data_IF_523636162608
#
_entry.id   IF_523636162608
#
_cell.length_a   1.000
_cell.length_b   1.000
_cell.length_c   1.000
_cell.angle_alpha   90.00
_cell.angle_beta   90.00
_cell.angle_gamma   90.00
#
_symmetry.space_group_name_H-M   'P 1'
#
loop_
_entity.id
_entity.type
_entity.pdbx_description
1 polymer ?
#
# COMPACT_ATOMS: atom_id res chain seq x y z
N UNK A 1 10.80 19.91 -13.80
CA UNK A 1 11.14 19.51 -12.53
C UNK A 1 12.14 18.41 -12.00
N UNK A 2 13.37 18.56 -11.68
CA UNK A 2 14.06 18.03 -11.44
C UNK A 2 13.60 16.43 -10.35
N UNK A 3 13.48 15.24 -10.99
CA UNK A 3 12.86 14.21 -9.83
C UNK A 3 13.80 14.06 -8.52
N UNK A 4 14.74 14.83 -8.17
CA UNK A 4 15.27 15.41 -6.71
C UNK A 4 14.32 16.04 -6.06
N UNK A 5 13.77 16.96 -6.55
CA UNK A 5 13.23 18.42 -5.82
C UNK A 5 11.36 17.60 -5.96
N UNK A 6 11.18 16.39 -6.91
CA UNK A 6 10.16 16.12 -6.39
C UNK A 6 9.82 15.29 -4.87
N UNK A 7 10.91 14.97 -4.96
CA UNK A 7 11.17 13.60 -3.78
C UNK A 7 11.55 14.17 -2.71
N UNK A 8 12.10 15.41 -3.07
CA UNK A 8 12.54 16.48 -1.48
C UNK A 8 11.10 17.16 -1.08
N UNK A 9 10.12 17.44 -2.23
CA UNK A 9 8.67 18.01 -1.71
C UNK A 9 7.99 16.95 -1.19
N UNK A 10 7.49 15.66 -1.69
CA UNK A 10 7.12 14.55 -0.97
C UNK A 10 7.46 13.96 0.15
N UNK A 11 9.08 13.82 0.48
CA UNK A 11 9.27 13.44 1.46
C UNK A 11 8.89 15.04 2.90
N UNK A 12 8.89 16.25 2.31
CA UNK A 12 9.15 17.67 3.26
C UNK A 12 7.30 17.20 3.54
N UNK A 13 6.65 16.83 2.66
CA UNK A 13 5.04 16.96 3.12
C UNK A 13 4.65 15.14 4.03
N UNK A 14 5.56 14.38 3.89
CA UNK A 14 5.61 13.22 4.57
C UNK A 14 5.91 13.38 6.30
N UNK A 15 7.29 14.18 5.89
CA UNK A 15 8.20 14.87 7.71
C UNK A 15 6.94 15.93 8.09
N UNK A 16 6.18 16.95 7.46
CA UNK A 16 5.56 17.78 8.07
C UNK A 16 4.60 16.76 8.68
N UNK A 17 3.22 15.71 7.90
CA UNK A 17 2.63 14.97 8.46
C UNK A 17 2.97 14.22 9.66
N UNK A 18 4.28 13.94 9.85
CA UNK A 18 5.09 13.11 10.78
C UNK A 18 5.68 13.78 11.70
N UNK A 19 5.60 14.88 11.81
CA UNK A 19 6.28 15.52 13.38
C UNK A 19 5.32 15.69 13.92
N UNK A 20 5.97 15.17 15.37
CA UNK A 20 4.78 15.61 16.74
C UNK A 20 5.21 16.37 16.87
N UNK A 21 5.96 17.48 17.04
CA UNK A 21 6.59 18.98 17.40
C UNK A 21 5.75 20.16 17.28
N UNK A 22 4.90 20.02 15.84
CA UNK A 22 4.29 21.02 15.41
C UNK A 22 2.98 21.22 16.32
N UNK A 23 3.73 22.62 17.36
CA UNK A 23 2.80 22.31 18.75
C UNK A 23 1.15 23.29 18.02
N UNK A 24 0.06 22.38 17.38
CA UNK A 24 -1.24 22.65 17.64
C UNK A 24 -1.71 22.90 18.96
N UNK A 25 -2.10 23.82 19.30
CA UNK A 25 -3.30 23.71 20.62
C UNK A 25 -3.93 22.75 20.54
N UNK A 26 -3.64 21.68 21.76
CA UNK A 26 -4.82 20.54 22.22
C UNK A 26 -6.67 20.27 21.33
N UNK A 27 -5.68 20.08 20.08
CA UNK A 27 -6.77 19.44 19.20
C UNK A 27 -6.48 17.79 19.34
N UNK A 28 -7.01 16.92 19.79
CA UNK A 28 -6.95 15.74 19.26
C UNK A 28 -7.53 15.29 18.30
N UNK A 29 -6.48 15.39 17.42
CA UNK A 29 -6.29 15.28 15.84
C UNK A 29 -6.74 13.90 15.65
N UNK A 30 -7.46 13.18 14.65
CA UNK A 30 -7.81 12.11 14.64
C UNK A 30 -6.69 11.27 14.41
N UNK A 31 -6.45 10.08 14.69
CA UNK A 31 -5.21 8.81 14.24
C UNK A 31 -5.44 9.16 12.90
N UNK A 32 -4.18 9.27 12.14
CA UNK A 32 -4.03 9.41 10.88
C UNK A 32 -3.48 7.77 10.60
N UNK A 33 -4.43 7.59 9.13
CA UNK A 33 -3.93 6.46 8.89
C UNK A 33 -3.89 6.13 7.10
N UNK A 34 -2.62 5.52 7.16
CA UNK A 34 -2.57 5.72 5.59
C UNK A 34 -2.92 4.12 4.97
N UNK A 35 -3.86 3.95 4.02
CA UNK A 35 -4.07 2.77 3.84
C UNK A 35 -3.98 2.53 2.13
N UNK A 36 -3.13 1.62 2.13
CA UNK A 36 -2.32 1.49 0.63
C UNK A 36 -3.02 0.00 -0.11
N UNK A 37 -3.75 0.31 -1.09
CA UNK A 37 -4.25 -0.57 -1.91
C UNK A 37 -3.19 -1.20 -3.33
N UNK A 38 -3.16 -1.66 -3.32
CA UNK A 38 -1.79 -2.63 -4.45
C UNK A 38 -2.69 -3.48 -5.65
N UNK A 39 -3.17 -3.10 -6.13
CA UNK A 39 -4.29 -3.36 -7.18
C UNK A 39 -2.79 -4.75 -8.74
N UNK A 40 -2.48 -5.48 -7.59
CA UNK A 40 -1.83 -6.32 -8.34
C UNK A 40 -1.92 -7.38 -9.89
N UNK A 41 -3.22 -7.31 -9.49
CA UNK A 41 -4.26 -8.06 -10.88
C UNK A 41 -4.11 -7.19 -12.10
N UNK A 42 -3.78 -5.79 -12.14
CA UNK A 42 -3.69 -5.06 -13.21
C UNK A 42 -4.89 -4.59 -13.19
N UNK A 43 -4.81 -2.76 -13.08
CA UNK A 43 -6.09 -2.18 -13.50
C UNK A 43 -5.19 -1.40 -14.63
N UNK A 44 -6.50 -1.18 -15.61
CA UNK A 44 -5.87 -0.69 -17.07
C UNK A 44 -6.27 1.12 -16.73
N UNK A 45 -5.38 1.60 -16.19
CA UNK A 45 -5.27 3.16 -15.94
C UNK A 45 -6.46 3.78 -16.87
N UNK A 46 -5.93 3.65 -18.43
CA UNK A 46 -6.92 4.51 -19.52
C UNK A 46 -8.33 4.22 -19.38
N UNK A 47 -8.25 3.16 -19.10
CA UNK A 47 -9.45 2.22 -18.96
C UNK A 47 -10.45 2.85 -18.07
N UNK A 48 -9.87 2.79 -16.45
CA UNK A 48 -10.55 3.59 -14.98
C UNK A 48 -11.05 5.07 -15.48
N UNK A 49 -9.55 5.79 -15.97
CA UNK A 49 -9.60 7.20 -15.79
C UNK A 49 -9.26 7.61 -17.30
N UNK A 50 -9.64 7.27 -18.56
CA UNK A 50 -9.85 7.93 -19.91
C UNK A 50 -9.73 9.23 -20.27
N UNK A 51 -8.54 9.90 -20.68
CA UNK A 51 -8.86 11.33 -21.27
C UNK A 51 -9.70 10.92 -22.67
N UNK A 52 -11.13 11.35 -22.54
CA UNK A 52 -12.32 11.82 -23.55
C UNK A 52 -11.77 12.46 -24.39
N UNK A 53 -10.97 13.86 -23.90
CA UNK A 53 -10.83 14.42 -25.15
C UNK A 53 -9.90 14.72 -25.70
N UNK A 54 -8.82 13.90 -25.31
CA UNK A 54 -7.66 13.43 -26.50
C UNK A 54 -8.04 12.86 -27.56
N UNK A 55 -7.91 13.57 -28.90
CA UNK A 55 -8.36 13.24 -30.12
C UNK A 55 -7.45 11.84 -30.29
N UNK A 56 -6.42 11.64 -29.79
CA UNK A 56 -5.62 9.89 -30.29
C UNK A 56 -6.28 8.82 -29.13
N UNK A 57 -7.18 8.99 -28.59
CA UNK A 57 -7.48 8.27 -27.71
C UNK A 57 -8.30 7.11 -28.31
N UNK A 58 -9.02 7.77 -29.41
CA UNK A 58 -10.03 6.57 -30.10
C UNK A 58 -9.30 5.64 -31.41
N UNK A 59 -8.28 6.81 -31.67
CA UNK A 59 -7.67 5.65 -32.46
C UNK A 59 -6.66 5.29 -32.11
N UNK A 60 -5.93 5.11 -30.55
CA UNK A 60 -4.95 4.09 -30.24
C UNK A 60 -5.80 2.82 -29.87
N UNK A 61 -6.72 2.84 -28.94
CA UNK A 61 -7.72 2.23 -28.21
C UNK A 61 -8.78 1.79 -28.79
N UNK A 62 -9.02 2.24 -30.04
CA UNK A 62 -10.79 2.00 -30.79
C UNK A 62 -11.64 0.50 -30.36
N UNK A 63 -10.45 -0.34 -30.03
CA UNK A 63 -11.06 -2.05 -29.60
C UNK A 63 -11.32 -2.24 -28.54
N UNK A 64 -10.38 -1.07 -27.57
CA UNK A 64 -10.82 -1.03 -26.14
C UNK A 64 -11.21 -0.07 -25.20
N UNK A 65 -12.14 0.61 -26.04
CA UNK A 65 -12.64 2.00 -25.14
C UNK A 65 -13.69 1.77 -24.59
N UNK A 66 -13.70 2.43 -23.14
CA UNK A 66 -14.67 2.13 -22.45
C UNK A 66 -16.01 3.60 -23.01
N UNK A 67 -17.19 2.79 -22.82
CA UNK A 67 -18.12 2.62 -23.66
C UNK A 67 -18.80 3.49 -22.09
N UNK A 68 -19.66 5.04 -22.03
CA UNK A 68 -20.41 5.85 -21.37
C UNK A 68 -19.50 5.74 -19.98
N UNK A 69 -18.17 6.29 -19.95
CA UNK A 69 -17.19 6.69 -19.38
C UNK A 69 -18.27 8.18 -18.95
N UNK A 70 -18.40 8.74 -17.70
CA UNK A 70 -19.15 10.02 -16.99
C UNK A 70 -17.91 10.76 -16.95
N UNK A 71 -18.14 11.86 -17.13
CA UNK A 71 -16.77 13.07 -17.40
C UNK A 71 -16.47 13.37 -16.28
N UNK A 72 -15.60 13.89 -15.76
CA UNK A 72 -14.97 14.40 -14.50
C UNK A 72 -14.98 16.03 -13.97
N UNK A 73 -14.47 16.42 -15.47
CA UNK A 73 -13.34 17.71 -15.60
C UNK A 73 -13.85 18.11 -17.01
N UNK A 74 -14.23 18.05 -18.17
CA UNK A 74 -14.34 18.23 -19.37
C UNK A 74 -13.19 17.33 -20.25
N UNK A 75 -12.04 16.89 -19.90
CA UNK A 75 -10.87 16.40 -20.48
C UNK A 75 -10.79 15.08 -19.89
N UNK A 76 -11.52 14.59 -18.82
CA UNK A 76 -11.53 12.94 -18.11
C UNK A 76 -12.24 12.57 -18.04
N UNK A 77 -12.78 11.38 -17.97
CA UNK A 77 -13.78 10.49 -17.69
C UNK A 77 -13.99 9.58 -16.63
N UNK A 78 -14.52 9.05 -16.34
CA UNK A 78 -14.46 8.06 -15.02
C UNK A 78 -15.07 6.61 -15.59
N UNK A 79 -14.75 5.36 -15.41
CA UNK A 79 -15.69 4.37 -15.78
C UNK A 79 -16.59 4.14 -15.10
N UNK A 80 -17.76 3.84 -15.42
CA UNK A 80 -19.09 4.00 -15.12
C UNK A 80 -19.58 2.74 -13.60
N UNK A 81 -18.36 1.59 -13.38
CA UNK A 81 -18.49 1.24 -12.61
C UNK A 81 -18.09 1.22 -10.90
N UNK A 82 -16.69 2.85 -11.57
CA UNK A 82 -16.21 3.62 -10.58
C UNK A 82 -16.83 4.95 -9.67
N UNK A 83 -18.22 4.38 -9.88
CA UNK A 83 -18.96 5.73 -9.50
C UNK A 83 -18.66 6.27 -7.70
N UNK A 84 -18.62 5.46 -6.73
CA UNK A 84 -18.35 5.77 -5.66
C UNK A 84 -16.95 6.48 -5.69
N UNK A 85 -15.81 6.57 -6.19
CA UNK A 85 -14.82 7.43 -6.87
C UNK A 85 -15.23 9.26 -7.54
N UNK A 86 -15.96 8.83 -8.37
CA UNK A 86 -16.84 9.86 -8.98
C UNK A 86 -17.02 11.17 -8.33
N UNK A 87 -18.05 10.34 -6.90
CA UNK A 87 -18.48 11.19 -5.81
C UNK A 87 -17.23 12.18 -5.28
N UNK A 88 -16.43 10.92 -4.68
CA UNK A 88 -15.24 11.66 -4.09
C UNK A 88 -14.94 12.47 -4.79
N UNK A 89 -14.64 12.33 -5.85
CA UNK A 89 -13.43 13.66 -6.69
C UNK A 89 -14.35 15.26 -6.67
N UNK A 90 -15.99 14.63 -7.00
CA UNK A 90 -16.04 15.93 -6.73
C UNK A 90 -16.56 16.80 -5.88
N UNK A 91 -16.65 15.56 -4.50
CA UNK A 91 -16.74 16.37 -2.98
C UNK A 91 -15.39 17.02 -3.11
N UNK A 92 -14.10 16.65 -3.64
CA UNK A 92 -12.78 16.68 -3.50
C UNK A 92 -12.12 16.32 -2.25
N UNK A 93 -12.94 14.87 -1.97
CA UNK A 93 -12.06 13.98 -1.19
C UNK A 93 -11.00 12.62 -2.38
N UNK A 94 -11.00 13.11 -3.48
CA UNK A 94 -10.09 11.82 -3.98
C UNK A 94 -9.58 12.65 -5.03
N UNK A 95 -7.74 12.35 -5.90
CA UNK A 95 -7.53 12.73 -6.60
C UNK A 95 -7.33 11.46 -7.62
N UNK A 96 -7.03 11.97 -8.97
CA UNK A 96 -6.29 10.72 -10.29
C UNK A 96 -5.19 11.75 -10.51
N UNK A 97 -4.06 10.93 -10.25
CA UNK A 97 -2.57 11.20 -11.07
C UNK A 97 -2.22 10.56 -12.25
N UNK A 98 -2.45 11.13 -13.20
CA UNK A 98 -2.12 10.19 -14.18
C UNK A 98 -0.57 10.37 -14.90
N UNK A 99 0.09 9.38 -16.09
CA UNK A 99 0.88 9.03 -16.59
C UNK A 99 2.06 9.22 -15.75
N UNK A 100 1.65 8.32 -14.77
CA UNK A 100 2.53 7.64 -13.59
C UNK A 100 3.29 6.78 -14.36
N UNK A 101 4.35 5.97 -13.89
CA UNK A 101 5.48 5.05 -14.31
C UNK A 101 6.52 4.89 -13.68
N UNK A 102 7.13 2.92 -13.52
CA UNK A 102 8.41 3.37 -13.04
C UNK A 102 9.02 3.00 -14.23
N UNK A 103 10.70 3.15 -14.27
CA UNK A 103 11.59 2.87 -15.11
C UNK A 103 11.66 1.44 -15.41
N UNK A 104 10.45 0.77 -16.12
CA UNK A 104 10.60 -0.80 -16.58
C UNK A 104 9.74 -0.64 -17.77
N UNK A 105 10.54 -1.16 -19.02
CA UNK A 105 10.17 -1.39 -20.04
C UNK A 105 10.07 -2.91 -21.15
N UNK A 106 10.39 -3.51 -19.90
CA UNK A 106 10.22 -5.37 -20.33
C UNK A 106 8.80 -5.72 -19.94
N UNK A 107 8.51 -6.94 -19.75
CA UNK A 107 7.22 -7.54 -20.45
C UNK A 107 7.18 -8.36 -19.13
N UNK A 108 7.81 -8.90 -17.94
CA UNK A 108 7.86 -10.11 -17.15
C UNK A 108 6.63 -8.51 -15.94
N UNK A 109 5.42 -9.19 -15.88
CA UNK A 109 4.76 -8.62 -14.88
C UNK A 109 5.51 -8.91 -13.28
N UNK A 110 5.86 -9.73 -13.11
CA UNK A 110 6.78 -10.10 -11.91
C UNK A 110 7.88 -9.07 -11.41
N UNK A 111 8.47 -8.73 -12.16
CA UNK A 111 9.68 -7.58 -12.50
C UNK A 111 9.17 -6.78 -11.97
N UNK A 112 8.30 -5.90 -13.21
CA UNK A 112 7.32 -4.69 -12.84
C UNK A 112 6.79 -4.92 -11.50
N UNK A 113 6.05 -5.93 -11.06
CA UNK A 113 5.64 -5.66 -9.80
C UNK A 113 6.79 -5.40 -8.22
N UNK A 114 7.58 -6.09 -8.59
CA UNK A 114 8.76 -6.59 -7.85
C UNK A 114 9.46 -4.63 -7.98
N UNK A 115 9.86 -4.14 -9.25
CA UNK A 115 10.31 -2.76 -8.88
C UNK A 115 9.65 -1.85 -8.60
N UNK A 116 8.08 -1.78 -8.67
CA UNK A 116 7.10 -0.76 -8.30
C UNK A 116 6.92 -1.18 -6.44
N UNK A 117 7.00 -2.11 -5.71
CA UNK A 117 6.83 -2.46 -4.47
C UNK A 117 8.25 -1.86 -3.68
N UNK A 118 9.55 -1.88 -4.42
CA UNK A 118 10.78 -1.89 -3.97
C UNK A 118 10.78 -0.52 -4.26
N UNK A 119 10.40 0.43 -5.44
CA UNK A 119 11.33 1.46 -5.63
C UNK A 119 12.18 1.65 -6.10
N UNK A 120 13.01 0.17 -6.80
CA UNK A 120 13.87 0.11 -6.90
C UNK A 120 14.12 0.50 -8.90
N UNK A 121 15.42 0.25 -9.70
CA UNK A 121 15.40 0.85 -10.92
C UNK A 121 15.77 -0.72 -11.37
N UNK A 122 16.11 -1.77 -10.82
CA UNK A 122 15.75 -2.79 -11.26
C UNK A 122 15.18 -4.20 -10.51
N UNK A 123 14.67 -5.04 -11.16
CA UNK A 123 13.87 -6.44 -10.57
C UNK A 123 15.33 -7.12 -9.50
N UNK A 124 14.15 -6.85 -8.06
CA UNK A 124 15.35 -7.96 -7.48
C UNK A 124 16.63 -7.40 -6.57
N UNK A 125 16.33 -6.07 -7.19
CA UNK A 125 17.78 -5.69 -6.57
C UNK A 125 17.93 -5.18 -5.18
N UNK A 126 16.88 -4.88 -4.68
CA UNK A 126 16.50 -4.49 -3.41
C UNK A 126 15.36 -5.74 -2.77
N UNK A 127 15.30 -5.84 -1.22
CA UNK A 127 14.40 -6.84 -0.96
C UNK A 127 13.62 -6.08 -0.01
N UNK A 128 13.72 -5.08 0.17
CA UNK A 128 13.18 -3.80 1.22
C UNK A 128 11.67 -3.09 0.36
N UNK A 129 10.31 -3.07 1.02
CA UNK A 129 9.86 -1.67 0.20
C UNK A 129 10.16 -0.81 0.24
N UNK A 130 9.52 0.42 -0.33
CA UNK A 130 9.78 1.67 -0.38
C UNK A 130 8.77 2.28 0.76
N UNK A 131 7.38 1.35 1.16
CA UNK A 131 6.65 2.14 1.95
C UNK A 131 7.32 1.61 3.43
N UNK A 132 7.51 0.07 3.83
CA UNK A 132 8.41 0.05 4.89
C UNK A 132 9.56 0.16 5.28
N UNK A 133 10.48 0.74 4.40
CA UNK A 133 11.46 1.90 4.62
C UNK A 133 10.85 3.16 5.24
N UNK A 134 10.01 3.86 4.55
CA UNK A 134 9.68 5.20 4.80
C UNK A 134 8.50 4.77 6.18
N UNK A 135 7.74 4.12 6.74
CA UNK A 135 7.25 3.58 8.02
C UNK A 135 8.58 3.37 9.36
N UNK A 136 9.64 2.70 8.71
CA UNK A 136 10.83 2.56 9.34
C UNK A 136 11.37 3.79 10.00
N UNK A 137 11.35 4.87 8.95
CA UNK A 137 12.53 5.55 8.98
C UNK A 137 11.68 6.85 10.40
N UNK A 138 9.80 6.55 9.83
CA UNK A 138 9.16 8.00 10.69
C UNK A 138 8.23 7.05 11.84
N UNK A 139 9.38 5.82 12.76
CA UNK A 139 8.59 5.03 13.46
C UNK A 139 7.25 4.65 13.87
N UNK A 140 6.89 4.67 12.50
CA UNK A 140 5.78 3.95 12.55
C UNK A 140 5.47 2.61 12.34
N UNK A 141 4.22 1.89 13.02
CA UNK A 141 4.09 0.59 13.18
C UNK A 141 3.24 0.31 11.54
N UNK A 142 3.47 -0.81 10.65
CA UNK A 142 2.60 -1.15 9.55
C UNK A 142 1.70 -2.68 10.06
N UNK A 143 0.64 -2.99 9.29
CA UNK A 143 -0.25 -3.91 9.26
C UNK A 143 -0.19 -4.83 8.29
N UNK A 144 -0.32 -5.50 7.49
CA UNK A 144 -0.64 -5.60 6.12
C UNK A 144 -1.61 -6.72 6.37
N UNK A 145 -2.69 -6.49 5.27
CA UNK A 145 -4.01 -7.00 5.14
C UNK A 145 -3.80 -8.28 3.88
N UNK A 146 -3.24 -9.22 4.01
CA UNK A 146 -2.13 -10.32 3.30
C UNK A 146 -1.91 -11.46 4.47
N UNK A 147 -1.19 -12.41 3.25
CA UNK A 147 0.04 -13.30 3.82
C UNK A 147 0.42 -13.76 2.44
N UNK A 148 2.26 -13.77 2.62
CA UNK A 148 2.82 -12.84 3.79
C UNK A 148 2.75 -11.65 3.63
N UNK A 149 3.72 -10.74 4.42
CA UNK A 149 3.87 -9.22 4.49
C UNK A 149 4.32 -8.83 2.90
N UNK A 150 3.89 -8.30 2.28
CA UNK A 150 3.93 -7.98 0.79
C UNK A 150 5.51 -7.29 0.87
N UNK A 151 6.04 -7.43 -0.22
CA UNK A 151 7.42 -6.73 -0.66
C UNK A 151 7.41 -4.78 -0.18
N UNK A 152 6.29 -4.18 -0.24
CA UNK A 152 5.83 -2.94 -0.26
C UNK A 152 6.53 -2.57 1.34
N UNK A 153 5.88 -3.03 2.03
CA UNK A 153 5.96 -3.42 3.10
C UNK A 153 7.28 -3.65 4.20
N UNK A 154 7.70 -4.41 3.35
CA UNK A 154 9.19 -5.33 3.73
C UNK A 154 10.45 -3.96 4.21
N UNK A 155 11.11 -3.91 5.32
CA UNK A 155 11.97 -3.39 5.67
C UNK A 155 11.42 -2.42 6.94
N UNK A 156 10.45 -2.46 7.58
CA UNK A 156 10.46 -2.20 8.64
C UNK A 156 9.94 -2.94 10.01
N UNK A 157 11.07 -2.55 11.18
CA UNK A 157 10.40 -3.40 11.99
C UNK A 157 10.06 -3.62 12.21
N UNK A 158 8.63 -3.13 12.64
CA UNK A 158 7.34 -3.13 13.47
C UNK A 158 6.43 -3.13 12.35
N UNK A 159 6.60 -4.16 12.04
CA UNK A 159 5.32 -4.75 11.08
C UNK A 159 4.75 -5.72 11.33
N UNK A 160 3.17 -6.20 11.39
CA UNK A 160 2.18 -7.38 11.57
C UNK A 160 1.73 -7.38 10.36
N UNK A 161 1.06 -8.89 10.24
CA UNK A 161 -0.22 -9.03 8.96
C UNK A 161 -1.21 -9.87 10.03
N UNK A 162 -2.16 -9.75 9.01
CA UNK A 162 -3.68 -10.36 9.32
C UNK A 162 -4.30 -10.65 8.00
N UNK A 163 -4.30 -12.03 8.04
CA UNK A 163 -5.19 -12.62 7.33
C UNK A 163 -6.15 -14.01 8.17
N UNK A 164 -7.61 -13.70 7.61
CA UNK A 164 -8.65 -13.83 7.97
C UNK A 164 -8.78 -15.57 7.56
N UNK A 165 -8.92 -16.69 8.08
CA UNK A 165 -8.15 -18.11 7.83
C UNK A 165 -9.14 -18.54 8.74
N UNK A 166 -9.89 -19.87 7.71
CA UNK A 166 -10.73 -20.63 8.60
C UNK A 166 -10.08 -21.73 9.77
N UNK A 167 -8.64 -21.66 9.32
CA UNK A 167 -7.66 -23.10 9.83
C UNK A 167 -7.95 -22.67 11.50
N UNK A 168 -8.29 -23.91 11.95
CA UNK A 168 -8.58 -24.32 13.71
C UNK A 168 -7.08 -23.68 14.35
N UNK A 169 -7.30 -22.68 15.28
CA UNK A 169 -6.40 -21.75 16.35
C UNK A 169 -5.57 -22.95 16.75
N UNK A 170 -4.16 -22.91 17.20
CA UNK A 170 -3.98 -23.62 17.39
C UNK A 170 -4.05 -24.15 19.08
N UNK A 171 -4.26 -25.32 19.48
CA UNK A 171 -4.14 -26.12 20.81
C UNK A 171 -3.55 -25.33 21.98
N UNK A 172 -3.50 -25.29 23.29
CA UNK A 172 -2.69 -25.00 24.68
C UNK A 172 -1.41 -26.09 24.23
N UNK A 173 -1.97 -27.16 23.50
CA UNK A 173 -1.08 -28.31 23.92
C UNK A 173 0.15 -28.46 22.91
N UNK A 174 -0.76 -27.85 21.58
CA UNK A 174 0.48 -27.25 19.97
C UNK A 174 1.42 -26.30 20.38
N UNK A 175 0.70 -25.05 21.26
CA UNK A 175 1.35 -23.84 21.68
C UNK A 175 2.53 -24.50 22.66
N UNK A 176 2.03 -25.82 23.71
CA UNK A 176 3.42 -25.77 24.78
C UNK A 176 4.14 -26.79 24.19
N UNK A 177 3.75 -27.39 22.78
CA UNK A 177 4.90 -28.36 22.39
C UNK A 177 6.13 -27.57 21.27
N UNK A 178 5.50 -26.21 20.86
CA UNK A 178 6.45 -25.48 19.93
C UNK A 178 7.35 -24.95 21.30
N UNK A 179 6.62 -24.08 22.07
CA UNK A 179 7.87 -23.99 23.17
C UNK A 179 8.97 -24.63 24.14
N UNK A 180 8.26 -25.98 24.02
CA UNK A 180 9.72 -26.98 24.05
C UNK A 180 10.68 -27.00 23.18
N UNK A 181 10.02 -26.86 21.87
CA UNK A 181 10.85 -27.05 20.57
C UNK A 181 11.82 -25.73 21.23
N UNK A 182 11.23 -24.30 21.03
CA UNK A 182 12.10 -23.17 21.15
C UNK A 182 12.99 -22.92 22.22
N UNK A 183 12.61 -23.72 23.55
CA UNK A 183 13.22 -23.01 24.71
C UNK A 183 14.80 -22.73 24.70
N UNK A 184 15.15 -23.11 23.72
CA UNK A 184 16.72 -23.08 23.68
C UNK A 184 17.21 -21.78 22.67
N UNK A 185 16.03 -21.33 22.18
CA UNK A 185 16.43 -19.88 21.25
C UNK A 185 15.52 -18.67 21.79
N UNK A 186 16.22 -17.85 22.02
CA UNK A 186 15.53 -16.35 23.00
C UNK A 186 14.43 -15.71 22.28
N UNK A 187 15.42 -15.27 21.30
CA UNK A 187 14.43 -14.87 20.17
C UNK A 187 12.80 -15.36 19.75
N UNK A 188 12.94 -17.00 19.25
CA UNK A 188 11.86 -17.66 18.80
C UNK A 188 10.88 -17.95 20.52
N UNK A 189 11.39 -17.91 21.20
CA UNK A 189 10.35 -17.88 22.75
C UNK A 189 10.02 -16.16 22.97
N UNK A 190 10.53 -15.22 22.73
CA UNK A 190 10.13 -14.16 22.92
C UNK A 190 9.01 -13.97 22.02
N UNK A 191 8.91 -13.88 20.66
CA UNK A 191 8.03 -14.17 19.48
C UNK A 191 6.39 -15.09 20.33
N UNK A 192 6.51 -16.33 20.50
CA UNK A 192 5.61 -17.10 21.35
C UNK A 192 4.97 -16.52 22.12
N UNK A 193 5.85 -16.04 23.04
CA UNK A 193 4.80 -15.38 24.10
C UNK A 193 4.23 -14.13 23.57
N UNK A 194 4.32 -13.13 22.85
CA UNK A 194 3.91 -12.00 22.33
C UNK A 194 2.47 -12.66 21.52
N UNK A 195 2.58 -13.61 20.93
CA UNK A 195 1.45 -14.22 20.20
C UNK A 195 0.76 -14.53 21.35
N UNK A 196 1.05 -15.58 22.30
CA UNK A 196 0.24 -15.98 23.50
C UNK A 196 -0.35 -14.79 24.11
N UNK A 197 0.37 -13.68 24.36
CA UNK A 197 -0.32 -12.57 24.65
C UNK A 197 -1.42 -11.79 24.61
N UNK A 198 -1.47 -12.29 22.81
CA UNK A 198 -2.22 -11.00 21.93
C UNK A 198 -3.50 -12.15 21.97
N UNK A 199 -3.43 -13.26 22.13
CA UNK A 199 -4.10 -14.20 21.86
C UNK A 199 -5.56 -14.13 23.32
N UNK A 200 -4.79 -13.94 24.67
CA UNK A 200 -5.86 -14.09 25.66
C UNK A 200 -6.28 -12.36 25.34
N UNK A 201 -5.84 -11.62 24.77
CA UNK A 201 -6.58 -9.93 25.12
C UNK A 201 -7.75 -9.99 24.20
N UNK A 202 -8.64 -10.54 23.80
CA UNK A 202 -9.52 -10.36 22.36
C UNK A 202 -10.40 -11.17 23.03
N UNK A 203 -10.38 -11.60 24.04
CA UNK A 203 -11.53 -12.76 24.90
C UNK A 203 -11.74 -12.15 26.26
N UNK A 204 -11.29 -11.00 26.76
CA UNK A 204 -11.82 -10.18 27.92
C UNK A 204 -12.53 -8.88 27.77
#
# INVERSE_FOLDING_TARGET
>A
MKRRNFLKGSLGTLYMMASPNMAFPDVKLPEKRLLVVLLRGGLDGLAAVPPLADKNLSKIRKDVLVQGANDLDGFFGIHPNLKFLENEYHSGNAAFVHATSFPYTGRSHFDGQNIMETGSEQAYAVTSGWVGRAMNAAGFSSLAVSLPIPIILRGNEVNSNYFPTNFSKATKKEYAEVEKMWKSDSQLNGMLKDISSRDTMKHG
#
